data_IF_095397469305
#
_entry.id   IF_095397469305
#
_cell.length_a   1.000
_cell.length_b   1.000
_cell.length_c   1.000
_cell.angle_alpha   90.00
_cell.angle_beta   90.00
_cell.angle_gamma   90.00
#
_symmetry.space_group_name_H-M   'P 1'
#
loop_
_entity.id
_entity.type
_entity.pdbx_description
1 polymer ?
#
# COMPACT_ATOMS: atom_id res chain seq x y z
N UNK A 1 82.45 -26.93 -39.03
CA UNK A 1 81.84 -28.24 -38.42
C UNK A 1 82.64 -27.50 -36.50
N UNK A 2 81.22 -26.98 -36.01
CA UNK A 2 81.40 -26.80 -34.83
C UNK A 2 79.79 -26.92 -34.22
N UNK A 3 80.32 -27.47 -33.07
CA UNK A 3 79.41 -28.17 -32.08
C UNK A 3 78.65 -26.53 -30.95
N UNK A 4 77.29 -26.45 -30.86
CA UNK A 4 77.73 -25.57 -30.08
C UNK A 4 76.45 -26.12 -29.02
N UNK A 5 76.70 -26.62 -27.90
CA UNK A 5 76.29 -27.03 -26.45
C UNK A 5 75.69 -25.08 -25.85
N UNK A 6 75.00 -25.11 -25.51
CA UNK A 6 73.95 -24.13 -24.68
C UNK A 6 72.93 -24.65 -23.55
N UNK A 7 72.33 -24.01 -22.47
CA UNK A 7 71.74 -25.06 -21.68
C UNK A 7 70.44 -23.88 -21.52
N UNK A 8 69.57 -24.81 -21.14
CA UNK A 8 68.56 -25.04 -20.56
C UNK A 8 67.98 -23.08 -19.78
N UNK A 9 66.81 -22.57 -20.23
CA UNK A 9 65.99 -22.32 -19.06
C UNK A 9 64.45 -22.84 -19.13
N UNK A 10 64.07 -23.30 -18.10
CA UNK A 10 62.73 -24.43 -17.72
C UNK A 10 61.76 -23.02 -17.48
N UNK A 11 60.77 -23.21 -18.47
CA UNK A 11 59.13 -22.46 -18.20
C UNK A 11 58.54 -23.84 -18.07
N UNK A 12 57.86 -24.05 -16.90
CA UNK A 12 57.26 -24.60 -16.53
C UNK A 12 55.57 -24.21 -16.59
N UNK A 13 55.26 -25.35 -17.61
CA UNK A 13 53.03 -24.96 -18.34
C UNK A 13 52.98 -25.42 -17.10
N UNK A 14 51.94 -24.69 -15.97
CA UNK A 14 50.59 -25.65 -15.57
C UNK A 14 49.72 -25.74 -16.21
N UNK A 15 48.90 -26.70 -16.01
CA UNK A 15 48.02 -27.19 -17.19
C UNK A 15 46.80 -26.70 -16.18
N UNK A 16 45.81 -26.06 -16.35
CA UNK A 16 44.26 -26.16 -15.90
C UNK A 16 43.69 -26.85 -16.21
N UNK A 17 43.16 -28.14 -15.01
CA UNK A 17 42.78 -29.22 -15.42
C UNK A 17 40.64 -28.36 -15.27
N UNK A 18 39.90 -28.18 -16.82
CA UNK A 18 38.84 -28.10 -16.12
C UNK A 18 38.25 -28.69 -16.20
N UNK A 19 37.27 -29.01 -14.81
CA UNK A 19 35.97 -29.85 -14.02
C UNK A 19 34.87 -29.19 -14.44
N UNK A 20 34.29 -29.19 -15.53
CA UNK A 20 32.88 -29.69 -15.52
C UNK A 20 32.30 -30.50 -15.09
N UNK A 21 31.53 -29.90 -13.60
CA UNK A 21 30.37 -30.93 -13.01
C UNK A 21 29.17 -29.93 -13.76
N UNK A 22 28.12 -30.18 -14.97
CA UNK A 22 26.45 -30.36 -14.23
C UNK A 22 25.77 -31.15 -13.57
N UNK A 23 25.59 -30.32 -12.25
CA UNK A 23 24.17 -30.92 -11.80
C UNK A 23 23.40 -29.94 -12.25
N UNK A 24 22.16 -30.10 -12.19
CA UNK A 24 20.85 -29.70 -12.41
C UNK A 24 20.51 -29.54 -11.24
N UNK A 25 20.84 -28.07 -10.47
CA UNK A 25 20.10 -27.20 -9.54
C UNK A 25 19.12 -26.32 -9.93
N UNK A 26 17.80 -26.79 -9.34
CA UNK A 26 17.15 -25.67 -9.28
C UNK A 26 17.46 -24.22 -9.22
N UNK A 27 17.75 -23.15 -10.04
CA UNK A 27 17.86 -22.01 -9.22
C UNK A 27 16.38 -21.45 -8.84
N UNK A 28 16.18 -22.43 -7.78
CA UNK A 28 15.04 -20.97 -6.79
C UNK A 28 16.24 -19.83 -6.83
N UNK A 29 15.39 -18.74 -7.46
CA UNK A 29 15.91 -17.28 -7.30
C UNK A 29 15.15 -17.38 -5.83
N UNK A 30 15.97 -17.49 -4.74
CA UNK A 30 15.37 -16.90 -3.62
C UNK A 30 15.81 -15.29 -3.50
N UNK A 31 14.93 -14.73 -4.04
CA UNK A 31 14.77 -13.03 -3.66
C UNK A 31 14.63 -12.99 -2.02
N UNK A 32 16.19 -13.11 -1.42
CA UNK A 32 16.22 -11.78 -0.16
C UNK A 32 15.52 -10.92 -0.29
N UNK A 33 14.31 -10.78 -0.17
CA UNK A 33 13.98 -9.44 0.22
C UNK A 33 14.57 -9.18 1.66
N UNK A 34 15.61 -8.02 1.61
CA UNK A 34 15.84 -7.19 3.01
C UNK A 34 15.36 -6.46 2.68
N UNK A 35 14.38 -6.36 3.79
CA UNK A 35 13.77 -5.42 4.65
C UNK A 35 14.93 -4.45 5.32
N UNK A 36 14.18 -3.46 4.77
CA UNK A 36 15.46 -2.22 4.78
C UNK A 36 15.12 -1.18 5.75
N UNK A 37 16.41 -0.30 6.60
CA UNK A 37 15.88 0.99 6.68
C UNK A 37 15.62 1.86 5.25
N UNK A 38 14.89 2.45 4.69
CA UNK A 38 14.76 3.57 4.04
C UNK A 38 15.56 5.28 4.81
N UNK A 39 16.91 5.12 3.28
CA UNK A 39 17.73 6.11 3.51
C UNK A 39 18.14 6.56 4.87
N UNK A 40 19.58 6.50 5.05
CA UNK A 40 20.53 6.99 6.46
C UNK A 40 20.39 8.91 6.21
N UNK A 41 20.03 9.05 5.39
CA UNK A 41 20.47 11.14 5.76
C UNK A 41 19.15 12.00 5.64
N UNK A 42 19.62 12.57 7.45
CA UNK A 42 18.28 13.15 8.06
C UNK A 42 17.63 13.91 6.76
N UNK A 43 18.67 14.66 5.66
CA UNK A 43 17.97 15.83 4.87
C UNK A 43 16.86 15.09 3.64
N UNK A 44 17.40 14.13 3.17
CA UNK A 44 16.19 13.31 2.57
C UNK A 44 14.83 12.67 3.24
N UNK A 45 15.15 12.60 4.37
CA UNK A 45 14.20 11.76 5.40
C UNK A 45 13.41 13.29 5.60
N UNK A 46 13.69 13.92 5.94
CA UNK A 46 12.25 15.48 5.68
C UNK A 46 12.04 15.76 4.74
N UNK A 47 13.19 16.21 3.46
CA UNK A 47 12.89 16.58 1.88
C UNK A 47 11.13 15.14 2.00
N UNK A 48 11.43 13.84 2.55
CA UNK A 48 10.01 12.96 1.63
C UNK A 48 9.07 13.18 2.39
N UNK A 49 9.18 13.44 4.13
CA UNK A 49 8.21 13.76 4.73
C UNK A 49 7.30 14.46 4.30
N UNK A 50 7.77 15.65 4.14
CA UNK A 50 7.19 17.31 3.11
C UNK A 50 7.33 17.19 1.91
N UNK A 51 7.32 15.93 1.13
CA UNK A 51 6.85 15.72 -0.26
C UNK A 51 5.34 15.25 -0.19
N UNK A 52 5.03 13.90 1.01
CA UNK A 52 4.39 13.04 0.83
C UNK A 52 3.06 13.43 1.12
N UNK A 53 3.08 14.59 1.94
CA UNK A 53 2.06 15.35 2.63
C UNK A 53 1.25 14.93 3.95
N UNK A 54 0.73 13.28 3.06
CA UNK A 54 -0.08 12.24 4.54
C UNK A 54 0.87 11.33 4.39
N UNK A 55 0.84 10.50 5.69
CA UNK A 55 1.23 9.02 6.01
C UNK A 55 0.06 8.43 6.27
N UNK A 56 -0.47 7.69 6.06
CA UNK A 56 -1.92 6.63 6.49
C UNK A 56 -1.50 5.51 6.98
N UNK A 57 -1.90 4.99 7.85
CA UNK A 57 -2.96 3.43 8.08
C UNK A 57 -3.58 2.89 6.76
N UNK A 58 -3.07 1.86 6.34
CA UNK A 58 -3.21 1.21 4.91
C UNK A 58 -4.97 0.56 5.22
N UNK A 59 -5.69 0.42 6.10
CA UNK A 59 -6.82 -0.31 6.54
C UNK A 59 -7.72 0.98 7.36
N UNK A 60 -7.70 2.28 7.33
CA UNK A 60 -8.09 3.19 8.62
C UNK A 60 -7.25 2.89 9.82
N UNK A 61 -6.89 4.36 10.13
CA UNK A 61 -6.52 4.18 11.65
C UNK A 61 -5.94 5.90 11.39
N UNK A 62 -4.85 5.85 11.76
CA UNK A 62 -4.26 7.38 12.71
C UNK A 62 -3.97 7.69 11.08
N UNK A 63 -3.89 8.87 10.38
CA UNK A 63 -2.62 9.49 9.47
C UNK A 63 -1.93 10.78 10.18
N UNK A 64 -0.29 11.02 9.80
CA UNK A 64 0.75 11.65 10.52
C UNK A 64 0.79 12.54 9.22
N UNK A 65 0.51 14.07 8.99
CA UNK A 65 0.72 14.89 8.04
C UNK A 65 2.13 15.45 8.42
N UNK A 66 3.38 15.90 7.79
CA UNK A 66 4.06 16.62 8.42
C UNK A 66 4.24 17.96 7.58
N UNK A 67 4.77 19.19 8.20
CA UNK A 67 5.44 20.50 7.67
C UNK A 67 6.90 20.65 7.89
N UNK A 68 7.24 21.83 7.63
CA UNK A 68 8.45 22.29 8.14
C UNK A 68 9.26 22.00 9.62
N UNK A 69 8.32 22.36 10.85
CA UNK A 69 8.67 21.50 11.83
C UNK A 69 7.49 21.58 12.79
N UNK A 70 6.39 21.21 12.20
CA UNK A 70 4.91 20.85 12.74
C UNK A 70 4.25 19.70 12.16
N UNK A 71 3.67 18.67 13.10
CA UNK A 71 2.94 17.30 12.61
C UNK A 71 1.97 17.34 13.35
N UNK A 72 0.28 16.88 12.07
CA UNK A 72 -0.86 17.04 12.37
C UNK A 72 -1.10 15.50 12.42
N UNK A 73 -1.78 14.71 13.54
CA UNK A 73 -2.37 13.48 13.54
C UNK A 73 -3.69 13.57 13.49
N UNK A 74 -4.13 12.66 12.77
CA UNK A 74 -5.40 12.88 12.68
C UNK A 74 -6.20 11.12 12.51
N UNK A 75 -7.41 11.53 13.67
CA UNK A 75 -8.32 9.85 13.58
C UNK A 75 -9.32 10.18 12.82
N UNK A 76 -9.78 9.45 11.75
CA UNK A 76 -11.54 9.95 11.56
C UNK A 76 -11.76 8.52 12.62
N UNK A 77 -12.50 9.52 13.10
CA UNK A 77 -13.98 9.53 13.93
C UNK A 77 -14.57 10.19 14.43
N UNK A 78 -16.06 9.73 15.26
CA UNK A 78 -16.94 10.62 15.62
C UNK A 78 -16.76 11.23 17.33
N UNK A 79 -16.75 12.48 17.58
CA UNK A 79 -16.12 13.46 16.03
C UNK A 79 -14.48 12.96 15.86
N UNK A 80 -14.47 13.68 14.86
CA UNK A 80 -12.75 13.47 14.52
C UNK A 80 -11.56 14.00 15.17
N UNK A 81 -10.65 13.44 15.74
CA UNK A 81 -9.60 13.28 16.88
C UNK A 81 -8.51 14.40 15.95
N UNK A 82 -8.18 15.07 16.02
CA UNK A 82 -7.13 15.90 15.60
C UNK A 82 -5.68 16.21 16.65
N UNK A 83 -4.69 16.19 16.91
CA UNK A 83 -3.64 16.05 17.48
C UNK A 83 -2.53 16.90 16.83
N UNK A 84 -2.27 18.35 17.17
CA UNK A 84 -0.96 18.80 16.59
C UNK A 84 0.32 19.20 17.60
N UNK A 85 1.35 19.03 16.86
CA UNK A 85 2.42 18.73 17.09
C UNK A 85 3.92 19.38 16.92
N UNK A 86 4.80 18.74 17.10
CA UNK A 86 6.12 19.40 16.61
C UNK A 86 7.45 18.07 16.42
N UNK A 87 7.67 18.00 15.54
CA UNK A 87 8.62 16.51 15.23
C UNK A 87 10.25 17.51 14.99
N UNK A 88 10.96 16.63 15.75
CA UNK A 88 12.82 16.49 15.10
C UNK A 88 13.01 15.19 14.62
N UNK A 89 14.20 15.25 13.83
CA UNK A 89 14.78 13.99 13.40
C UNK A 89 16.42 14.03 13.83
N UNK A 90 16.18 12.58 14.79
CA UNK A 90 17.52 11.93 15.02
C UNK A 90 17.53 11.32 15.36
N UNK A 91 19.25 10.74 15.05
CA UNK A 91 19.40 9.14 14.33
C UNK A 91 18.40 8.65 13.52
N UNK A 92 18.14 8.88 12.74
CA UNK A 92 17.14 8.28 11.91
C UNK A 92 16.17 7.94 12.17
N UNK A 93 15.71 8.54 13.55
CA UNK A 93 14.25 8.08 14.07
C UNK A 93 13.86 9.86 13.98
N UNK A 94 12.08 9.65 13.72
CA UNK A 94 10.97 11.14 13.91
C UNK A 94 10.75 10.86 15.26
N UNK A 95 10.65 11.94 15.69
CA UNK A 95 9.94 11.98 17.24
C UNK A 95 9.35 13.22 16.78
N UNK A 96 7.66 12.89 17.22
CA UNK A 96 6.70 13.48 17.42
C UNK A 96 5.92 13.72 18.57
N UNK A 97 6.15 15.50 19.05
CA UNK A 97 6.09 15.47 20.83
C UNK A 97 4.69 16.28 20.06
N UNK A 98 3.59 16.13 20.70
CA UNK A 98 1.71 16.11 20.58
C UNK A 98 1.66 17.86 21.44
N UNK A 99 1.15 18.51 20.97
CA UNK A 99 0.72 19.82 22.43
C UNK A 99 -0.44 19.86 23.43
N UNK A 100 -0.25 19.49 24.13
CA UNK A 100 -1.13 19.48 25.36
C UNK A 100 -2.07 20.82 25.45
N UNK A 101 -3.25 21.41 24.55
CA UNK A 101 -3.08 22.69 24.55
C UNK A 101 -5.01 22.91 25.05
N UNK A 102 -5.50 23.59 24.81
CA UNK A 102 -7.06 23.64 25.43
C UNK A 102 -7.94 23.50 23.81
N UNK A 103 -7.32 22.79 22.60
CA UNK A 103 -7.92 21.94 21.78
C UNK A 103 -7.78 20.24 21.55
N UNK A 104 -6.78 19.70 22.70
CA UNK A 104 -6.12 18.51 23.00
C UNK A 104 -7.61 17.51 23.08
N UNK A 105 -7.59 16.82 22.12
CA UNK A 105 -8.46 15.68 22.44
C UNK A 105 -8.45 14.52 23.59
N UNK A 106 -8.88 14.47 24.76
CA UNK A 106 -8.24 13.92 25.66
C UNK A 106 -8.89 12.12 25.62
N UNK A 107 -9.64 11.90 24.53
CA UNK A 107 -9.84 10.57 24.17
C UNK A 107 -8.85 9.86 23.53
N UNK A 108 -7.66 10.74 22.88
CA UNK A 108 -6.41 9.63 22.63
C UNK A 108 -5.71 10.39 23.80
N UNK A 109 -5.12 10.04 24.33
CA UNK A 109 -3.67 10.38 25.43
C UNK A 109 -2.31 10.07 24.75
N UNK A 110 -2.06 10.47 23.66
CA UNK A 110 -0.91 10.14 22.69
C UNK A 110 -0.20 11.47 22.88
N UNK A 111 0.79 11.30 23.91
CA UNK A 111 1.77 12.19 24.44
C UNK A 111 3.09 12.70 22.75
N UNK A 112 3.30 11.31 22.76
CA UNK A 112 4.35 11.15 21.72
C UNK A 112 4.45 9.77 20.83
N UNK A 113 4.92 9.94 19.26
CA UNK A 113 5.17 9.13 18.86
C UNK A 113 6.72 9.12 18.26
N UNK A 114 7.28 8.02 18.33
CA UNK A 114 8.40 7.68 17.78
C UNK A 114 8.73 6.57 16.44
N UNK A 115 9.02 7.10 15.15
CA UNK A 115 8.69 6.48 13.83
C UNK A 115 10.17 5.83 13.46
N UNK A 116 10.11 5.40 12.84
CA UNK A 116 11.26 5.10 11.99
C UNK A 116 11.26 5.09 10.62
N UNK A 117 11.01 5.65 9.55
CA UNK A 117 11.16 5.71 8.17
C UNK A 117 11.69 3.58 8.03
N UNK A 118 11.46 3.26 7.11
CA UNK A 118 11.24 1.76 6.65
C UNK A 118 11.53 1.40 5.51
N UNK A 119 11.79 0.61 4.74
CA UNK A 119 11.06 -0.45 3.37
C UNK A 119 11.00 -1.37 3.12
N UNK A 120 9.62 -1.89 2.80
CA UNK A 120 9.39 -3.27 2.32
C UNK A 120 9.20 -3.43 0.76
N UNK A 121 10.12 -3.82 0.26
CA UNK A 121 9.77 -4.32 -1.25
C UNK A 121 8.23 -5.43 -1.37
N UNK A 122 7.34 -4.43 -2.04
CA UNK A 122 6.15 -5.58 -2.45
C UNK A 122 5.80 -4.81 -3.77
N UNK A 123 5.33 -5.63 -4.69
CA UNK A 123 4.96 -5.57 -6.16
C UNK A 123 3.25 -5.07 -6.11
N UNK A 124 2.58 -5.03 -5.14
CA UNK A 124 1.17 -4.29 -5.13
C UNK A 124 0.81 -3.49 -4.33
N UNK A 125 1.31 -3.37 -3.10
CA UNK A 125 1.06 -2.48 -1.81
C UNK A 125 2.18 -1.68 -1.74
N UNK A 126 1.97 -0.32 -0.73
CA UNK A 126 2.53 0.41 -0.77
C UNK A 126 4.40 -0.34 -0.06
N UNK A 127 5.56 0.30 -0.18
CA UNK A 127 6.57 -0.16 0.00
C UNK A 127 7.33 0.75 1.10
N UNK A 128 7.20 2.04 1.21
CA UNK A 128 7.77 3.03 2.01
C UNK A 128 6.51 3.28 3.21
N UNK A 129 7.30 3.17 4.51
CA UNK A 129 6.29 3.25 5.57
C UNK A 129 7.25 3.76 6.84
N UNK A 130 6.09 4.43 7.71
CA UNK A 130 7.21 4.64 8.95
C UNK A 130 6.32 4.01 9.98
N UNK A 131 7.37 3.18 10.51
CA UNK A 131 7.15 2.22 11.36
C UNK A 131 6.99 2.64 12.70
N UNK A 132 5.83 3.10 13.76
CA UNK A 132 5.80 4.23 14.66
C UNK A 132 5.71 3.05 15.98
N UNK A 133 5.64 3.96 17.03
CA UNK A 133 5.82 3.00 18.19
C UNK A 133 5.00 4.33 19.18
N UNK A 134 4.04 4.39 20.40
CA UNK A 134 3.49 4.76 21.25
C UNK A 134 3.48 3.72 22.53
N UNK A 135 3.42 4.88 24.09
CA UNK A 135 2.62 4.02 24.99
C UNK A 135 1.49 4.58 25.36
N UNK A 136 0.43 3.77 25.45
CA UNK A 136 -0.89 3.67 25.50
C UNK A 136 -0.94 3.95 27.09
N UNK A 137 -2.08 4.30 27.49
CA UNK A 137 -2.30 4.89 28.99
C UNK A 137 -1.95 3.58 30.38
N UNK A 138 -2.17 2.71 29.70
CA UNK A 138 -1.53 1.91 30.85
C UNK A 138 0.32 1.81 30.46
N UNK A 139 0.69 2.20 29.97
CA UNK A 139 2.46 2.59 29.30
C UNK A 139 2.95 1.58 28.47
N UNK A 140 1.75 0.75 27.85
CA UNK A 140 2.17 -0.63 27.04
C UNK A 140 2.80 0.11 25.98
N UNK A 141 3.62 -0.55 25.31
CA UNK A 141 4.13 -0.38 24.01
C UNK A 141 3.07 -0.88 22.74
N UNK A 142 2.62 0.13 22.25
CA UNK A 142 1.45 -0.12 20.98
C UNK A 142 2.46 0.00 19.57
N UNK A 143 1.80 -0.64 18.40
CA UNK A 143 2.89 -0.15 17.33
C UNK A 143 1.97 -0.42 15.73
N UNK A 144 2.28 0.71 15.10
CA UNK A 144 1.58 0.54 13.60
C UNK A 144 2.42 1.57 12.90
N UNK A 145 2.20 1.21 11.37
CA UNK A 145 2.97 1.31 10.49
C UNK A 145 2.18 1.78 9.54
N UNK A 146 2.64 3.78 9.18
CA UNK A 146 1.98 4.30 8.87
C UNK A 146 3.03 4.75 6.99
N UNK A 147 2.03 4.11 5.97
CA UNK A 147 2.21 4.44 4.57
C UNK A 147 2.16 5.47 3.69
N UNK A 148 3.33 5.23 2.69
CA UNK A 148 3.09 6.67 1.40
C UNK A 148 2.71 5.79 0.32
N UNK A 149 0.93 6.00 0.34
CA UNK A 149 0.26 4.89 -0.45
C UNK A 149 0.64 4.95 -2.21
N UNK A 150 1.87 6.19 -2.17
CA UNK A 150 2.07 6.73 -3.71
C UNK A 150 3.43 5.83 -4.02
N UNK A 151 3.76 4.90 -2.81
CA UNK A 151 5.44 4.63 -2.80
C UNK A 151 5.32 3.18 -3.45
N UNK A 152 3.35 2.43 -3.86
CA UNK A 152 3.18 1.40 -4.42
C UNK A 152 3.79 1.41 -5.74
N UNK A 153 4.27 0.52 -6.40
CA UNK A 153 5.16 0.32 -7.68
C UNK A 153 4.03 -0.22 -8.56
N UNK A 154 4.35 0.73 -9.86
CA UNK A 154 3.45 0.20 -10.82
C UNK A 154 4.30 -0.71 -12.23
N UNK A 155 3.56 -1.28 -12.98
CA UNK A 155 4.07 -1.94 -13.81
C UNK A 155 4.81 -3.58 -13.76
N UNK A 156 4.71 -4.33 -12.39
CA UNK A 156 4.74 -5.62 -11.74
C UNK A 156 4.39 -6.54 -12.57
N UNK A 157 4.56 -7.57 -13.21
CA UNK A 157 3.60 -8.59 -13.27
C UNK A 157 3.46 -9.62 -12.59
N UNK A 158 2.12 -9.84 -11.37
CA UNK A 158 1.96 -10.62 -10.38
C UNK A 158 1.15 -11.92 -10.89
N UNK A 159 0.78 -12.49 -10.00
CA UNK A 159 -0.18 -13.32 -9.93
C UNK A 159 -1.14 -13.52 -8.53
N UNK A 160 -2.60 -12.94 -8.88
CA UNK A 160 -3.78 -12.64 -7.65
C UNK A 160 -4.29 -14.58 -8.52
N UNK A 161 -4.80 -15.12 -7.20
CA UNK A 161 -5.20 -15.99 -7.39
C UNK A 161 -5.23 -16.87 -8.91
N UNK A 162 -3.85 -17.09 -9.40
CA UNK A 162 -3.83 -17.60 -10.30
C UNK A 162 -3.80 -16.59 -11.61
N UNK A 163 -4.57 -15.73 -11.71
CA UNK A 163 -4.77 -14.67 -12.86
C UNK A 163 -3.37 -14.20 -13.18
N UNK A 164 -2.63 -13.55 -14.60
CA UNK A 164 -1.36 -12.62 -14.66
C UNK A 164 -2.52 -11.44 -14.27
N UNK A 165 -2.03 -10.21 -13.67
CA UNK A 165 -2.07 -9.00 -13.24
C UNK A 165 -0.96 -8.15 -13.89
N UNK A 166 -1.02 -6.93 -13.85
CA UNK A 166 0.09 -5.52 -13.89
C UNK A 166 -0.43 -4.82 -12.65
N UNK A 167 0.61 -4.48 -11.77
CA UNK A 167 0.10 -3.49 -10.95
C UNK A 167 -0.03 -1.83 -11.41
N UNK A 168 -1.01 -1.30 -10.40
CA UNK A 168 -1.05 0.18 -11.04
C UNK A 168 -0.33 1.42 -10.15
N UNK A 169 0.07 0.25 -8.85
CA UNK A 169 1.02 1.70 -8.56
C UNK A 169 -0.38 2.46 -6.93
N UNK A 170 -1.37 1.17 -7.11
CA UNK A 170 -2.20 1.63 -5.96
C UNK A 170 -2.94 3.49 -6.10
N UNK A 171 -3.68 3.40 -7.19
CA UNK A 171 -4.10 4.53 -7.96
C UNK A 171 -5.80 4.76 -7.25
N UNK A 172 -6.54 5.89 -6.89
CA UNK A 172 -7.81 6.51 -7.04
C UNK A 172 -8.50 6.06 -8.03
N UNK A 173 -9.48 4.94 -7.77
CA UNK A 173 -10.87 5.35 -9.14
C UNK A 173 -12.35 5.54 -8.38
N UNK A 174 -12.95 5.75 -9.37
CA UNK A 174 -14.64 5.65 -8.63
C UNK A 174 -15.20 4.95 -10.04
N UNK A 175 -16.48 4.46 -9.38
CA UNK A 175 -17.90 3.65 -10.59
C UNK A 175 -18.35 5.15 -11.62
N UNK A 176 -18.80 4.71 -12.34
CA UNK A 176 -18.98 5.59 -13.37
C UNK A 176 -20.67 4.99 -12.80
N UNK A 177 -20.81 4.15 -12.84
CA UNK A 177 -22.30 3.51 -12.67
C UNK A 177 -22.82 2.33 -11.80
N UNK A 178 -23.97 1.73 -11.31
CA UNK A 178 -23.96 0.72 -10.46
C UNK A 178 -22.97 -0.42 -11.27
N UNK A 179 -21.77 -1.26 -10.49
CA UNK A 179 -21.07 -2.51 -10.80
C UNK A 179 -21.05 -3.32 -9.83
N UNK A 180 -21.01 -4.50 -10.66
CA UNK A 180 -20.95 -5.78 -10.52
C UNK A 180 -19.47 -6.01 -9.50
N UNK A 181 -19.11 -6.27 -7.85
CA UNK A 181 -17.84 -6.62 -7.76
C UNK A 181 -17.90 -8.11 -7.09
N UNK A 182 -16.68 -8.61 -7.61
CA UNK A 182 -16.63 -10.21 -7.69
C UNK A 182 -15.18 -10.49 -7.52
N UNK A 183 -15.47 -11.64 -7.07
CA UNK A 183 -14.33 -12.67 -6.46
C UNK A 183 -13.17 -13.12 -7.81
N UNK A 184 -13.49 -13.17 -8.86
CA UNK A 184 -12.62 -12.85 -10.03
C UNK A 184 -12.88 -12.88 -10.83
N UNK A 185 -12.37 -12.25 -11.95
CA UNK A 185 -12.63 -11.43 -13.36
C UNK A 185 -13.11 -12.01 -14.43
N UNK A 186 -14.62 -12.63 -14.01
CA UNK A 186 -15.43 -12.94 -14.82
C UNK A 186 -16.65 -13.12 -14.57
N UNK A 187 -17.55 -12.54 -15.36
CA UNK A 187 -19.34 -12.57 -15.30
C UNK A 187 -19.63 -13.76 -14.76
N UNK A 188 -18.79 -14.92 -14.82
CA UNK A 188 -19.48 -16.02 -14.09
C UNK A 188 -18.81 -16.26 -12.60
N UNK A 189 -18.41 -15.20 -12.03
CA UNK A 189 -17.22 -15.22 -10.61
C UNK A 189 -18.52 -15.07 -9.73
N UNK A 190 -18.11 -15.28 -8.74
CA UNK A 190 -19.05 -15.27 -7.61
C UNK A 190 -19.37 -13.54 -7.64
N UNK A 191 -20.35 -12.85 -7.28
CA UNK A 191 -20.64 -11.73 -7.13
C UNK A 191 -20.34 -11.71 -5.29
N UNK A 192 -19.51 -10.40 -4.89
CA UNK A 192 -19.28 -10.11 -3.64
C UNK A 192 -20.19 -8.98 -3.64
N UNK A 193 -21.76 -9.42 -2.39
CA UNK A 193 -22.53 -8.24 -2.47
C UNK A 193 -22.14 -7.49 -1.84
N UNK A 194 -22.51 -5.94 -1.90
CA UNK A 194 -21.88 -4.72 -1.35
C UNK A 194 -22.81 -4.70 -0.48
N UNK A 195 -23.94 -5.25 0.02
CA UNK A 195 -24.40 -5.01 1.59
C UNK A 195 -23.48 -6.26 2.62
N UNK A 196 -23.11 -7.35 2.01
CA UNK A 196 -21.69 -7.93 2.97
C UNK A 196 -20.64 -6.83 2.94
N UNK A 197 -20.25 -5.63 2.68
CA UNK A 197 -19.21 -4.82 2.36
C UNK A 197 -19.56 -3.95 3.08
N UNK A 198 -20.82 -2.77 2.94
CA UNK A 198 -21.43 -1.95 3.64
C UNK A 198 -22.14 -2.37 4.71
N UNK A 199 -21.83 -2.81 6.32
CA UNK A 199 -22.95 -3.06 7.31
C UNK A 199 -24.00 -2.21 7.52
N UNK A 200 -25.20 -2.50 7.73
CA UNK A 200 -26.47 -1.41 7.97
C UNK A 200 -26.30 -0.98 9.33
N UNK A 201 -25.10 -1.08 9.78
CA UNK A 201 -24.76 -0.34 11.27
C UNK A 201 -24.19 1.04 10.87
N UNK A 202 -24.40 1.80 10.25
CA UNK A 202 -24.05 3.21 10.59
C UNK A 202 -25.37 3.47 10.80
N UNK A 203 -25.56 4.55 11.59
CA UNK A 203 -26.74 5.01 12.30
C UNK A 203 -27.89 5.71 10.79
N UNK A 204 -28.88 4.98 10.41
CA UNK A 204 -29.07 5.20 9.17
C UNK A 204 -30.04 6.95 9.71
N UNK A 205 -30.16 7.67 11.26
CA UNK A 205 -30.40 8.34 11.70
C UNK A 205 -30.13 9.97 10.69
N UNK A 206 -29.15 9.67 9.75
CA UNK A 206 -27.82 10.55 9.83
C UNK A 206 -27.93 10.83 7.94
N UNK A 207 -28.53 9.72 7.43
CA UNK A 207 -28.85 9.66 5.69
C UNK A 207 -30.59 10.25 5.42
N UNK A 208 -30.25 11.30 5.09
CA UNK A 208 -31.87 11.59 4.18
C UNK A 208 -32.23 10.68 3.49
N UNK A 209 -33.89 10.37 3.63
CA UNK A 209 -34.62 9.71 3.25
C UNK A 209 -34.51 8.90 1.78
N UNK A 210 -33.16 9.83 0.73
CA UNK A 210 -32.89 9.56 -0.32
C UNK A 210 -32.15 8.62 -0.39
N UNK A 211 -30.97 8.89 0.54
CA UNK A 211 -29.34 8.34 0.72
C UNK A 211 -29.44 6.66 1.17
N UNK A 212 -30.20 6.77 1.95
CA UNK A 212 -31.34 5.12 2.91
C UNK A 212 -31.84 4.47 1.37
N UNK A 213 -32.56 4.95 1.05
CA UNK A 213 -33.63 3.78 -0.50
C UNK A 213 -32.04 3.70 -1.23
N UNK A 214 -31.03 4.44 -1.93
CA UNK A 214 -30.10 4.18 -2.66
C UNK A 214 -28.86 3.46 -1.91
N UNK A 215 -28.90 3.51 -0.52
CA UNK A 215 -27.49 2.28 -0.04
C UNK A 215 -28.73 1.00 -0.11
N UNK A 216 -30.31 0.90 0.02
CA UNK A 216 -30.48 -0.08 0.12
C UNK A 216 -31.10 -0.99 -1.29
N UNK A 217 -31.28 -0.27 -2.21
CA UNK A 217 -30.95 -0.59 -3.35
C UNK A 217 -30.06 -1.26 -4.16
N UNK A 218 -28.85 -0.89 -3.50
CA UNK A 218 -27.29 -1.84 -3.95
C UNK A 218 -27.17 -3.05 -2.89
N UNK A 219 -28.21 -3.91 -3.24
CA UNK A 219 -27.72 -5.40 -1.69
C UNK A 219 -26.07 -6.32 -2.87
N UNK A 220 -26.17 -5.99 -3.59
CA UNK A 220 -25.68 -6.66 -5.16
C UNK A 220 -24.02 -5.82 -5.48
N UNK A 221 -24.34 -4.62 -5.24
CA UNK A 221 -23.75 -3.68 -6.67
C UNK A 221 -22.78 -2.66 -6.05
N UNK A 222 -21.79 -2.15 -6.33
CA UNK A 222 -21.49 -1.29 -5.67
C UNK A 222 -21.95 0.19 -6.61
N UNK A 223 -22.53 0.85 -5.56
CA UNK A 223 -23.21 2.51 -6.30
C UNK A 223 -22.28 3.50 -7.24
N UNK A 224 -23.08 3.79 -8.38
CA UNK A 224 -22.56 4.83 -8.85
C UNK A 224 -21.69 5.66 -7.92
N UNK A 225 -20.26 6.50 -8.56
CA UNK A 225 -19.64 7.81 -8.09
C UNK A 225 -18.96 6.93 -6.66
N UNK A 226 -19.27 5.81 -6.24
CA UNK A 226 -18.05 5.53 -5.16
C UNK A 226 -16.61 5.33 -5.52
N UNK A 227 -15.93 5.76 -4.91
CA UNK A 227 -14.25 5.43 -4.72
C UNK A 227 -14.05 3.88 -4.14
N UNK A 228 -12.60 3.94 -4.50
CA UNK A 228 -12.07 2.63 -4.43
C UNK A 228 -10.43 2.57 -4.87
N UNK A 229 -9.42 2.17 -4.07
CA UNK A 229 -7.91 1.85 -4.56
C UNK A 229 -8.35 0.52 -5.43
N UNK A 230 -7.50 0.88 -6.92
CA UNK A 230 -7.34 -0.04 -8.21
C UNK A 230 -5.86 0.14 -7.46
N UNK A 231 -5.48 -1.35 -7.62
CA UNK A 231 -4.25 -2.32 -6.94
C UNK A 231 -3.49 -2.79 -8.17
N UNK A 232 -4.34 -3.52 -8.97
CA UNK A 232 -3.76 -4.05 -10.50
C UNK A 232 -4.67 -3.88 -11.50
N UNK A 233 -4.50 -4.55 -12.55
CA UNK A 233 -5.25 -5.28 -14.06
C UNK A 233 -5.11 -5.79 -14.66
N UNK A 234 -6.24 -6.81 -15.04
CA UNK A 234 -5.57 -7.90 -15.98
C UNK A 234 -4.21 -7.66 -17.24
N UNK A 235 -3.88 -8.65 -17.11
CA UNK A 235 -2.74 -8.57 -18.21
C UNK A 235 -3.66 -8.52 -19.77
N UNK A 236 -4.52 -9.35 -19.86
CA UNK A 236 -5.53 -9.32 -21.52
C UNK A 236 -6.96 -8.93 -21.11
N UNK A 237 -7.38 -8.33 -22.28
CA UNK A 237 -8.74 -7.72 -21.95
C UNK A 237 -9.57 -8.83 -22.42
N UNK A 238 -10.79 -8.92 -21.57
CA UNK A 238 -12.27 -9.66 -21.63
C UNK A 238 -13.07 -8.62 -22.90
N UNK A 239 -13.96 -9.12 -23.64
CA UNK A 239 -14.54 -8.67 -24.28
C UNK A 239 -16.69 -9.28 -23.52
N UNK A 240 -16.81 -8.23 -23.62
CA UNK A 240 -18.40 -8.60 -22.57
C UNK A 240 -19.21 -7.64 -23.62
N UNK A 241 -20.32 -8.26 -24.34
CA UNK A 241 -21.27 -7.76 -24.80
C UNK A 241 -20.16 -6.93 -26.12
N UNK A 242 -20.84 -5.47 -25.98
CA UNK A 242 -19.57 -4.56 -26.90
C UNK A 242 -18.86 -4.13 -26.27
N UNK A 243 -18.63 -4.57 -24.98
CA UNK A 243 -16.98 -3.89 -24.31
C UNK A 243 -15.97 -4.77 -24.72
N UNK A 244 -14.50 -3.97 -24.74
CA UNK A 244 -13.12 -5.04 -24.98
C UNK A 244 -12.38 -4.34 -23.48
N UNK A 245 -12.23 -4.78 -22.74
CA UNK A 245 -11.93 -3.82 -21.47
C UNK A 245 -10.57 -4.86 -20.57
N UNK A 246 -9.78 -4.42 -19.80
CA UNK A 246 -9.52 -5.23 -18.79
C UNK A 246 -10.55 -5.23 -17.83
N UNK A 247 -10.30 -5.96 -16.51
CA UNK A 247 -10.66 -6.54 -15.18
C UNK A 247 -9.42 -5.46 -14.27
N UNK A 248 -9.95 -4.91 -13.17
CA UNK A 248 -9.08 -4.01 -12.53
C UNK A 248 -9.39 -5.25 -11.01
N UNK A 249 -8.30 -5.57 -10.29
CA UNK A 249 -8.54 -5.92 -9.17
C UNK A 249 -8.16 -4.44 -8.16
N UNK A 250 -9.48 -4.26 -7.47
CA UNK A 250 -9.97 -2.98 -6.18
C UNK A 250 -9.75 -3.62 -4.94
N UNK A 251 -9.64 -2.67 -4.18
CA UNK A 251 -9.68 -2.67 -2.91
C UNK A 251 -10.67 -2.26 -2.87
N UNK A 252 -12.10 -1.81 -2.10
CA UNK A 252 -13.12 -1.34 -1.33
C UNK A 252 -13.62 -1.23 -0.49
N UNK A 253 -13.87 -0.68 0.71
CA UNK A 253 -13.91 -0.09 2.10
C UNK A 253 -15.67 0.61 2.18
N UNK A 254 -16.31 -0.06 3.35
CA UNK A 254 -17.33 0.93 3.54
C UNK A 254 -16.67 2.08 4.10
N UNK A 255 -17.77 3.03 4.09
CA UNK A 255 -17.74 4.20 4.28
C UNK A 255 -17.95 4.69 6.47
N UNK A 256 -18.59 3.08 6.30
CA UNK A 256 -19.52 3.27 7.85
C UNK A 256 -17.99 3.12 8.59
N UNK A 257 -18.62 3.89 10.25
CA UNK A 257 -18.18 4.72 11.48
C UNK A 257 -17.18 3.17 12.34
N UNK A 258 -18.55 2.76 12.52
CA UNK A 258 -17.84 1.76 13.96
C UNK A 258 -17.28 0.60 13.63
N UNK A 259 -17.58 -0.02 12.26
CA UNK A 259 -16.81 -1.72 11.87
C UNK A 259 -16.14 -1.23 10.17
N UNK A 260 -15.10 -0.86 9.90
CA UNK A 260 -14.86 -0.86 8.55
C UNK A 260 -14.41 -1.93 8.31
N UNK A 261 -14.90 -2.28 6.99
CA UNK A 261 -14.69 -3.74 6.43
C UNK A 261 -14.16 -3.08 5.25
N UNK A 262 -13.04 -4.20 4.89
CA UNK A 262 -12.37 -3.57 3.50
C UNK A 262 -12.49 -5.09 2.95
N UNK A 263 -13.00 -5.25 1.60
CA UNK A 263 -13.28 -6.11 0.53
C UNK A 263 -12.28 -6.09 -0.76
N UNK A 264 -11.26 -7.00 -1.08
CA UNK A 264 -10.70 -6.80 -2.25
C UNK A 264 -11.47 -7.41 -3.47
N UNK A 265 -11.50 -7.51 -4.88
CA UNK A 265 -11.65 -8.12 -5.47
C UNK A 265 -12.12 -7.37 -6.89
N UNK A 266 -13.05 -8.01 -8.14
CA UNK A 266 -12.76 -7.43 -9.23
C UNK A 266 -14.12 -6.81 -9.89
N UNK A 267 -13.74 -5.32 -10.78
CA UNK A 267 -14.91 -5.10 -11.09
C UNK A 267 -14.18 -4.77 -13.00
N UNK A 268 -15.14 -4.41 -13.58
CA UNK A 268 -14.64 -4.68 -14.82
C UNK A 268 -14.58 -2.86 -15.34
N UNK A 269 -13.17 -3.52 -16.55
CA UNK A 269 -12.61 -1.76 -16.35
C UNK A 269 -13.83 -0.78 -17.49
N UNK A 270 -14.52 -1.03 -17.85
CA UNK A 270 -15.50 -0.41 -18.53
C UNK A 270 -16.08 0.80 -17.98
N UNK A 271 -16.96 0.22 -16.42
CA UNK A 271 -17.53 1.14 -16.04
C UNK A 271 -16.24 1.65 -14.53
N UNK A 272 -14.76 2.29 -15.01
CA UNK A 272 -14.05 2.63 -13.69
C UNK A 272 -13.58 3.87 -14.76
N UNK A 273 -13.55 4.72 -13.76
CA UNK A 273 -12.83 6.01 -13.96
C UNK A 273 -11.55 6.61 -12.83
N UNK A 274 -10.40 6.86 -13.50
CA UNK A 274 -9.54 7.26 -12.75
C UNK A 274 -9.71 8.25 -12.25
N UNK A 275 -9.68 8.95 -10.87
CA UNK A 275 -9.47 9.93 -9.84
C UNK A 275 -7.81 10.69 -10.43
N UNK A 276 -8.23 11.70 -10.86
CA UNK A 276 -6.99 12.65 -10.57
C UNK A 276 -5.93 12.65 -9.49
N UNK A 277 -4.64 12.42 -9.00
CA UNK A 277 -3.83 12.96 -8.00
C UNK A 277 -4.09 14.81 -8.00
N UNK A 278 -4.72 15.12 -6.92
CA UNK A 278 -4.88 16.84 -6.70
C UNK A 278 -3.47 17.14 -6.04
N UNK A 279 -2.20 17.57 -7.15
CA UNK A 279 -1.18 18.11 -6.79
C UNK A 279 -1.13 19.13 -5.57
#
# INVERSE_FOLDING_TARGET
>A
MFKKKFMKKILTLSVCILILTCKGGNVQFQESINHGRWVKEINLIKKDLLKIGSWDVINNGPSLKFSESNAKYVLESEPIVILNGTYLINNDKIFVKFKKDENYDTRVDLESIECLPSFKPDHLYPQKYLSCEFKDFDGKLEKFDLFDIRSAAAGNEIKIDGISVESTGYRLGNTTTDVYFRKSPSLKGKVIPYSEINISDCPIDMLSEEHAKEEFRAKDRIPEGRDFWILAKTVVTDKIENWENVWYYIKYRSSCMSEYKEVNGWIYGQFVNFIKDSN
#
